data_IF_882280537952
#
_entry.id   IF_882280537952
#
_cell.length_a   1.000
_cell.length_b   1.000
_cell.length_c   1.000
_cell.angle_alpha   90.00
_cell.angle_beta   90.00
_cell.angle_gamma   90.00
#
_symmetry.space_group_name_H-M   'P 1'
#
loop_
_entity.id
_entity.type
_entity.pdbx_description
1 polymer ?
#
# COMPACT_ATOMS: atom_id res chain seq x y z
N UNK A 1 20.42 21.85 -3.88
CA UNK A 1 21.84 20.80 -3.54
C UNK A 1 20.71 19.61 -3.88
N UNK A 2 20.76 18.94 -4.45
CA UNK A 2 19.92 17.90 -4.65
C UNK A 2 20.34 16.32 -3.57
N UNK A 3 20.07 16.22 -3.13
CA UNK A 3 19.86 15.14 -1.87
C UNK A 3 18.47 14.45 -2.40
N UNK A 4 19.03 13.36 -3.02
CA UNK A 4 17.86 12.40 -3.04
C UNK A 4 18.19 10.97 -3.08
N UNK A 5 17.73 9.88 -2.19
CA UNK A 5 18.27 8.85 -1.80
C UNK A 5 17.79 7.78 -3.09
N UNK A 6 18.93 6.43 -3.46
CA UNK A 6 18.42 5.30 -3.77
C UNK A 6 18.00 4.41 -2.82
N UNK A 7 16.58 3.72 -2.52
CA UNK A 7 16.68 2.90 -2.24
C UNK A 7 16.41 1.57 -3.01
N UNK A 8 16.80 1.11 -2.53
CA UNK A 8 17.00 -0.89 -2.67
C UNK A 8 16.17 -1.69 -1.97
N UNK A 9 14.49 -2.17 -2.55
CA UNK A 9 13.93 -2.64 -1.85
C UNK A 9 13.96 -4.42 -3.04
N UNK A 10 14.41 -5.00 -1.82
CA UNK A 10 13.64 -6.30 -2.62
C UNK A 10 12.70 -7.12 -1.72
N UNK A 11 11.63 -7.32 -2.55
CA UNK A 11 10.34 -8.46 -2.11
C UNK A 11 10.97 -9.44 -2.44
N UNK A 12 10.79 -10.31 -1.61
CA UNK A 12 10.89 -12.37 -1.45
C UNK A 12 9.28 -12.23 -1.95
N UNK A 13 9.35 -12.25 -2.75
CA UNK A 13 7.49 -13.24 -3.39
C UNK A 13 7.04 -14.06 -3.05
N UNK A 14 7.63 -14.86 -2.88
CA UNK A 14 7.79 -16.69 -3.33
C UNK A 14 7.48 -16.58 -1.50
N UNK A 15 8.20 -15.98 -0.22
CA UNK A 15 8.46 -15.99 1.05
C UNK A 15 6.80 -14.91 1.69
N UNK A 16 6.67 -14.00 0.79
CA UNK A 16 5.89 -13.31 1.19
C UNK A 16 4.07 -13.89 0.59
N UNK A 17 4.02 -14.72 -0.29
CA UNK A 17 2.94 -15.65 -0.95
C UNK A 17 3.16 -16.55 0.34
N UNK A 18 3.86 -17.22 0.94
CA UNK A 18 4.19 -18.40 2.13
C UNK A 18 3.81 -17.75 3.58
N UNK A 19 3.88 -16.62 3.11
CA UNK A 19 3.27 -16.39 5.05
C UNK A 19 1.77 -16.77 5.31
N UNK A 20 1.51 -17.11 6.27
CA UNK A 20 0.38 -17.34 7.29
C UNK A 20 -0.28 -15.92 7.63
N UNK A 21 -1.81 -15.98 7.54
CA UNK A 21 -2.38 -14.88 8.07
C UNK A 21 -2.34 -14.23 9.41
N UNK A 22 -1.54 -15.18 10.35
CA UNK A 22 -0.54 -14.49 11.44
C UNK A 22 0.37 -13.25 11.28
N UNK A 23 0.97 -14.26 10.61
CA UNK A 23 2.42 -13.51 9.97
C UNK A 23 2.52 -12.28 9.71
N UNK A 24 1.25 -11.96 8.72
CA UNK A 24 0.55 -10.85 8.07
C UNK A 24 0.54 -9.68 9.24
N UNK A 25 -0.40 -10.36 9.62
CA UNK A 25 -0.96 -9.79 10.88
C UNK A 25 -0.01 -8.63 11.77
N UNK A 26 0.80 -9.49 12.37
CA UNK A 26 1.70 -9.42 13.36
C UNK A 26 3.19 -8.21 12.70
N UNK A 27 3.37 -8.67 11.02
CA UNK A 27 3.93 -7.77 10.26
C UNK A 27 3.46 -6.09 10.14
N UNK A 28 2.37 -6.58 9.86
CA UNK A 28 1.27 -5.01 9.75
C UNK A 28 1.18 -4.76 10.83
N UNK A 29 0.95 -4.85 11.94
CA UNK A 29 1.51 -4.27 13.69
C UNK A 29 2.31 -3.59 14.10
N UNK A 30 3.38 -4.03 13.25
CA UNK A 30 4.73 -3.27 13.21
C UNK A 30 4.83 -1.66 12.54
N UNK A 31 4.07 -1.88 11.90
CA UNK A 31 3.81 -0.43 10.67
C UNK A 31 2.83 0.30 11.04
N UNK A 32 1.94 -0.48 11.13
CA UNK A 32 0.06 0.65 11.44
C UNK A 32 -0.55 0.20 12.67
N UNK A 33 -1.66 0.60 13.13
CA UNK A 33 -2.78 0.34 14.06
C UNK A 33 -3.37 -0.98 13.23
N UNK A 34 -3.48 -2.23 14.36
CA UNK A 34 -4.57 -3.11 14.14
C UNK A 34 -6.08 -2.67 14.50
N UNK A 35 -7.05 -2.89 14.17
CA UNK A 35 -8.30 -2.81 14.37
C UNK A 35 -8.60 -4.40 15.21
N UNK A 36 -9.90 -3.56 16.03
CA UNK A 36 -10.41 -4.37 16.89
C UNK A 36 -10.82 -5.77 16.35
N UNK A 37 -11.68 -6.07 15.55
CA UNK A 37 -11.84 -6.96 14.63
C UNK A 37 -10.78 -7.94 14.78
N UNK A 38 -9.58 -7.53 14.05
CA UNK A 38 -8.40 -8.73 14.26
C UNK A 38 -7.86 -8.86 15.39
N UNK A 39 -7.64 -8.13 16.39
CA UNK A 39 -6.99 -8.68 17.89
C UNK A 39 -8.10 -9.48 18.41
N UNK A 40 -9.76 -9.27 18.28
CA UNK A 40 -10.61 -10.14 18.91
C UNK A 40 -10.30 -11.87 18.13
N UNK A 41 -10.00 -11.49 16.50
CA UNK A 41 -9.42 -12.97 15.85
C UNK A 41 -8.23 -13.20 16.23
N UNK A 42 -7.36 -12.55 16.63
CA UNK A 42 -6.07 -13.08 17.09
C UNK A 42 -6.27 -13.74 18.58
N UNK A 43 -7.34 -13.55 19.39
CA UNK A 43 -7.94 -13.98 20.12
C UNK A 43 -8.71 -15.39 20.03
N UNK A 44 -9.12 -15.70 19.06
CA UNK A 44 -10.11 -16.46 18.62
C UNK A 44 -11.63 -16.05 19.86
N UNK A 45 -11.76 -15.20 19.77
CA UNK A 45 -13.18 -14.44 20.25
C UNK A 45 -14.63 -14.03 19.36
N UNK A 46 -13.62 -14.51 17.90
CA UNK A 46 -14.95 -14.51 17.07
C UNK A 46 -16.19 -15.94 16.95
N UNK A 47 -17.05 -15.46 17.00
CA UNK A 47 -18.01 -16.51 17.24
C UNK A 47 -19.11 -16.31 16.01
N UNK A 48 -18.95 -15.14 14.66
CA UNK A 48 -19.69 -15.19 13.74
C UNK A 48 -18.73 -15.46 12.54
N UNK A 49 -19.53 -16.43 11.78
CA UNK A 49 -18.40 -17.06 10.55
C UNK A 49 -18.12 -15.56 9.47
N UNK A 50 -18.91 -14.76 9.38
CA UNK A 50 -19.14 -13.35 8.88
C UNK A 50 -17.86 -12.71 9.14
N UNK A 51 -17.95 -12.61 10.22
CA UNK A 51 -16.95 -11.60 10.96
C UNK A 51 -15.30 -11.96 11.11
N UNK A 52 -15.47 -13.63 10.75
CA UNK A 52 -13.82 -14.13 10.61
C UNK A 52 -13.93 -14.50 9.02
N UNK A 53 -14.73 -13.90 7.93
CA UNK A 53 -14.48 -13.78 6.45
C UNK A 53 -14.38 -12.69 6.36
N UNK A 54 -14.45 -11.66 7.13
CA UNK A 54 -14.26 -10.23 6.90
C UNK A 54 -13.20 -9.66 7.69
N UNK A 55 -12.25 -10.38 8.42
CA UNK A 55 -10.74 -10.59 9.10
C UNK A 55 -10.13 -11.00 7.78
N UNK A 56 -10.38 -12.19 7.85
CA UNK A 56 -9.57 -13.06 6.28
C UNK A 56 -9.37 -11.91 5.24
N UNK A 57 -10.25 -11.32 4.33
CA UNK A 57 -10.80 -10.69 3.50
C UNK A 57 -9.52 -9.32 3.84
N UNK A 58 -9.66 -8.52 5.24
CA UNK A 58 -8.57 -7.72 5.45
C UNK A 58 -7.09 -8.15 5.34
N UNK A 59 -7.13 -9.38 6.21
CA UNK A 59 -5.72 -9.80 5.85
C UNK A 59 -4.78 -9.46 4.45
N UNK A 60 -5.80 -10.15 3.96
CA UNK A 60 -5.49 -10.52 2.11
C UNK A 60 -5.24 -9.04 1.59
N UNK A 61 -5.66 -7.95 1.81
CA UNK A 61 -5.54 -6.77 1.32
C UNK A 61 -3.97 -5.97 2.37
N UNK A 62 -3.93 -6.53 3.49
CA UNK A 62 -2.61 -6.17 4.27
C UNK A 62 -1.70 -7.22 3.08
N UNK A 63 -1.61 -8.30 2.89
CA UNK A 63 -0.66 -9.08 2.11
C UNK A 63 -0.07 -8.54 0.82
N UNK A 64 -1.03 -7.78 0.29
CA UNK A 64 -0.95 -7.37 -0.93
C UNK A 64 -0.09 -6.01 -0.69
N UNK A 65 -0.78 -5.35 -0.01
CA UNK A 65 -0.23 -4.18 0.70
C UNK A 65 1.45 -4.31 1.00
N UNK A 66 1.99 -5.19 1.53
CA UNK A 66 3.15 -5.59 2.60
C UNK A 66 3.77 -6.06 0.99
N UNK A 67 2.99 -6.43 0.04
CA UNK A 67 3.75 -7.08 -1.51
C UNK A 67 4.14 -5.82 -2.48
N UNK A 68 3.31 -4.76 -2.12
CA UNK A 68 3.53 -3.54 -3.26
C UNK A 68 4.21 -2.62 -2.83
N UNK A 69 5.52 -2.75 -3.43
CA UNK A 69 6.39 -1.52 -3.59
C UNK A 69 6.16 -0.34 -3.70
N UNK A 70 4.88 -0.04 -4.43
CA UNK A 70 4.26 1.16 -4.88
C UNK A 70 3.43 1.69 -3.29
N UNK A 71 2.78 1.02 -2.96
CA UNK A 71 2.46 1.11 -1.31
C UNK A 71 3.13 1.66 -0.72
N UNK A 72 4.47 0.95 -0.30
CA UNK A 72 5.90 1.00 0.61
C UNK A 72 6.23 2.35 0.24
N UNK A 73 6.38 3.26 -1.18
CA UNK A 73 6.88 4.31 -1.28
C UNK A 73 5.61 5.17 -1.03
N UNK A 74 4.22 5.05 -1.36
CA UNK A 74 3.84 6.19 -0.87
C UNK A 74 3.65 5.95 0.79
N UNK A 75 4.22 5.14 1.39
CA UNK A 75 3.95 5.58 2.99
C UNK A 75 5.58 6.15 3.16
N UNK A 76 6.42 5.89 2.80
CA UNK A 76 7.76 6.33 3.19
C UNK A 76 7.33 8.10 2.53
N UNK A 77 6.99 8.12 1.34
CA UNK A 77 6.62 9.69 0.87
C UNK A 77 5.50 10.72 1.80
N UNK A 78 4.56 9.88 2.61
CA UNK A 78 3.93 10.34 3.48
C UNK A 78 5.15 10.76 4.68
N UNK A 79 6.10 9.91 4.97
CA UNK A 79 6.42 10.51 6.35
C UNK A 79 7.60 11.40 5.94
N UNK A 80 8.22 11.40 4.79
CA UNK A 80 9.25 12.15 4.21
C UNK A 80 8.90 13.72 3.73
N UNK A 81 7.60 13.61 3.57
CA UNK A 81 7.42 14.78 2.58
C UNK A 81 6.92 15.78 3.94
N UNK A 82 7.58 17.01 3.67
CA UNK A 82 7.14 18.01 4.71
C UNK A 82 5.81 18.46 3.99
N UNK A 83 4.74 19.09 4.94
CA UNK A 83 3.58 19.20 4.65
C UNK A 83 3.23 20.23 3.58
N UNK A 84 3.60 20.91 2.69
CA UNK A 84 3.31 21.49 1.50
C UNK A 84 3.98 20.85 0.10
N UNK A 85 4.26 19.32 0.47
CA UNK A 85 4.85 18.96 -1.09
C UNK A 85 3.56 17.52 -1.63
N UNK A 86 2.62 17.70 -0.95
CA UNK A 86 1.30 16.90 -2.28
C UNK A 86 0.80 17.15 -2.80
N UNK A 87 1.31 18.01 -3.97
CA UNK A 87 0.58 18.40 -4.85
C UNK A 87 2.05 18.05 -6.32
N UNK A 88 0.75 17.28 -7.17
CA UNK A 88 1.35 16.57 -8.36
C UNK A 88 2.30 15.29 -8.63
N UNK A 89 1.49 14.44 -8.37
CA UNK A 89 1.93 13.00 -9.18
C UNK A 89 0.63 12.48 -9.79
N UNK A 90 -0.19 13.01 -10.77
CA UNK A 90 -0.39 12.02 -11.77
C UNK A 90 -0.57 12.82 -12.93
N UNK A 91 -0.19 11.33 -13.64
CA UNK A 91 0.02 11.30 -14.98
C UNK A 91 -0.41 12.31 -16.26
N UNK A 92 0.93 12.59 -16.97
CA UNK A 92 0.81 12.60 -18.61
C UNK A 92 1.65 12.11 -18.99
N UNK A 93 1.54 10.56 -19.66
CA UNK A 93 1.96 10.16 -20.95
C UNK A 93 0.51 9.91 -21.64
N UNK A 94 0.41 10.08 -22.62
CA UNK A 94 -0.46 9.72 -23.53
C UNK A 94 0.06 10.52 -24.59
N UNK A 95 0.42 9.27 -25.82
CA UNK A 95 0.76 9.59 -27.01
C UNK A 95 -0.33 10.53 -27.51
N UNK A 96 0.27 11.03 -29.05
CA UNK A 96 -0.19 11.88 -29.87
C UNK A 96 -1.28 11.61 -30.53
N UNK A 97 -1.72 12.76 -30.90
CA UNK A 97 -2.56 13.23 -32.29
C UNK A 97 -2.03 14.45 -32.96
N UNK A 98 -1.76 14.67 -34.15
CA UNK A 98 -1.95 15.57 -34.89
C UNK A 98 -3.14 17.07 -34.66
N UNK A 99 -3.18 17.91 -34.72
CA UNK A 99 -3.74 18.94 -34.73
C UNK A 99 -3.28 19.88 -35.22
N UNK A 100 -2.63 19.95 -36.93
CA UNK A 100 -2.88 20.96 -37.10
C UNK A 100 -4.10 21.61 -37.94
N UNK A 101 -4.28 22.84 -36.64
CA UNK A 101 -5.21 24.12 -37.39
C UNK A 101 -5.07 24.21 -35.75
N UNK A 102 -4.47 25.82 -36.05
CA UNK A 102 -4.07 26.93 -35.42
C UNK A 102 -4.79 28.37 -35.98
N UNK A 103 -6.04 28.47 -36.63
CA UNK A 103 -6.10 29.93 -37.11
C UNK A 103 -6.62 30.70 -35.42
N UNK A 104 -6.51 32.01 -35.56
CA UNK A 104 -6.28 32.99 -34.14
C UNK A 104 -7.93 33.63 -34.91
N UNK A 105 -8.97 33.45 -33.85
CA UNK A 105 -9.95 34.17 -33.50
C UNK A 105 -10.12 34.54 -32.02
#
# INVERSE_FOLDING_TARGET
>A
MSNHYHLVLHIDEKQAKAWTHQEIVTRWATLHHTPPLIVRWQKNELTCDAEIDKTIEIIEQWRERLMSLSWFMRNMNEYIAPAKLTKKINAQEGFGKDASNLKPY
#
